data_IF_195186151751
#
_entry.id   IF_195186151751
#
_cell.length_a   1.000
_cell.length_b   1.000
_cell.length_c   1.000
_cell.angle_alpha   90.00
_cell.angle_beta   90.00
_cell.angle_gamma   90.00
#
_symmetry.space_group_name_H-M   'P 1'
#
loop_
_entity.id
_entity.type
_entity.pdbx_description
1 polymer ?
#
# COMPACT_ATOMS: atom_id res chain seq x y z
N UNK A 1 8.52 4.01 -17.55
CA UNK A 1 8.76 3.12 -16.67
C UNK A 1 9.55 2.24 -16.42
N UNK A 2 10.47 2.17 -17.10
CA UNK A 2 12.15 1.67 -16.83
C UNK A 2 12.78 1.79 -15.92
N UNK A 3 12.85 3.34 -15.74
CA UNK A 3 13.27 4.11 -14.77
C UNK A 3 13.17 3.29 -12.97
N UNK A 4 11.61 3.12 -12.88
CA UNK A 4 10.88 2.94 -11.60
C UNK A 4 11.53 1.48 -11.47
N UNK A 5 11.38 0.74 -12.32
CA UNK A 5 11.72 -1.20 -12.11
C UNK A 5 13.29 -0.96 -11.91
N UNK A 6 14.25 -0.44 -12.13
CA UNK A 6 15.62 -0.36 -12.19
C UNK A 6 15.94 0.31 -10.90
N UNK A 7 15.06 1.20 -10.56
CA UNK A 7 15.11 1.83 -8.96
C UNK A 7 14.70 0.65 -7.85
N UNK A 8 13.58 -0.20 -7.83
CA UNK A 8 13.51 -1.23 -7.24
C UNK A 8 14.26 -2.21 -7.10
N UNK A 9 15.21 -2.48 -8.19
CA UNK A 9 16.31 -3.49 -7.56
C UNK A 9 17.30 -3.05 -7.27
N UNK A 10 17.46 -1.91 -7.23
CA UNK A 10 18.65 -1.26 -6.42
C UNK A 10 18.81 -0.90 -4.97
N UNK A 11 17.63 -1.49 -4.78
CA UNK A 11 16.68 -1.83 -2.85
C UNK A 11 17.17 -3.06 -3.24
N UNK A 12 17.11 -4.04 -4.16
CA UNK A 12 16.71 -5.84 -3.46
C UNK A 12 15.84 -6.46 -4.17
N UNK A 13 15.01 -5.86 -4.97
CA UNK A 13 13.74 -6.23 -5.46
C UNK A 13 14.37 -7.04 -6.92
N UNK A 14 14.14 -9.09 -6.21
CA UNK A 14 14.70 -9.88 -7.39
C UNK A 14 13.35 -9.73 -8.94
N UNK A 15 12.22 -9.20 -8.15
CA UNK A 15 11.47 -9.38 -9.48
C UNK A 15 10.29 -8.35 -9.53
N UNK A 16 10.47 -7.72 -10.45
CA UNK A 16 9.07 -6.33 -10.59
C UNK A 16 8.60 -7.11 -11.85
N UNK A 17 7.12 -6.88 -11.45
CA UNK A 17 5.85 -7.24 -12.26
C UNK A 17 5.52 -5.53 -12.83
N UNK A 18 4.68 -5.54 -14.09
CA UNK A 18 4.74 -4.52 -14.80
C UNK A 18 3.24 -4.98 -15.69
N UNK A 19 2.60 -3.94 -15.38
CA UNK A 19 1.37 -4.06 -16.22
C UNK A 19 0.90 -2.65 -16.92
N UNK A 20 0.95 -2.71 -17.94
CA UNK A 20 0.88 -1.56 -18.51
C UNK A 20 -0.30 -1.42 -19.54
N UNK A 21 -1.34 -0.47 -19.60
CA UNK A 21 -2.34 -0.54 -20.50
C UNK A 21 -3.20 0.88 -19.88
N UNK A 22 -3.68 1.71 -21.36
CA UNK A 22 -4.45 2.93 -21.29
C UNK A 22 -5.17 3.14 -20.19
N UNK A 23 -6.32 1.82 -19.89
CA UNK A 23 -7.60 1.95 -18.62
C UNK A 23 -6.17 1.78 -17.50
N UNK A 24 -5.42 1.65 -16.82
CA UNK A 24 -4.53 1.55 -16.36
C UNK A 24 -3.62 2.87 -15.88
N UNK A 25 -4.27 4.02 -16.71
CA UNK A 25 -3.31 5.35 -16.47
C UNK A 25 -4.16 6.02 -15.13
N UNK A 26 -5.10 5.53 -14.97
CA UNK A 26 -6.04 6.26 -13.84
C UNK A 26 -6.18 5.44 -12.76
N UNK A 27 -5.96 5.53 -11.41
CA UNK A 27 -6.34 4.29 -10.69
C UNK A 27 -7.95 4.48 -11.08
N UNK A 28 -7.85 2.68 -10.79
CA UNK A 28 -9.64 2.42 -10.88
C UNK A 28 -9.58 0.98 -10.10
N UNK A 29 -9.70 1.31 -8.95
CA UNK A 29 -9.95 0.27 -7.53
C UNK A 29 -10.89 -1.08 -7.80
N UNK A 30 -11.72 -1.25 -8.77
CA UNK A 30 -12.59 -2.79 -9.30
C UNK A 30 -11.09 -3.50 -10.15
N UNK A 31 -10.20 -2.72 -11.09
CA UNK A 31 -9.68 -3.36 -11.91
C UNK A 31 -8.12 -3.53 -11.59
N UNK A 32 -7.75 -2.71 -10.89
CA UNK A 32 -6.73 -2.72 -9.95
C UNK A 32 -6.56 -4.09 -8.62
N UNK A 33 -7.96 -3.98 -8.40
CA UNK A 33 -7.74 -5.12 -6.95
C UNK A 33 -7.90 -6.64 -8.24
N UNK A 34 -8.67 -6.94 -9.01
CA UNK A 34 -8.45 -7.82 -9.64
C UNK A 34 -7.39 -8.03 -10.15
N UNK A 35 -6.74 -7.51 -10.80
CA UNK A 35 -5.31 -7.70 -11.42
C UNK A 35 -4.53 -8.35 -10.61
N UNK A 36 -4.34 -7.31 -9.17
CA UNK A 36 -3.15 -7.73 -8.07
C UNK A 36 -3.32 -9.03 -7.39
N UNK A 37 -4.95 -9.73 -7.22
CA UNK A 37 -5.35 -10.69 -6.58
C UNK A 37 -4.94 -11.72 -7.19
N UNK A 38 -4.91 -11.63 -8.65
CA UNK A 38 -4.91 -12.19 -9.97
C UNK A 38 -3.25 -12.86 -9.50
N UNK A 39 -2.88 -11.64 -9.49
CA UNK A 39 -1.07 -11.76 -9.24
C UNK A 39 -0.87 -12.57 -8.03
N UNK A 40 -1.70 -12.27 -7.20
CA UNK A 40 -1.27 -12.61 -5.70
C UNK A 40 -1.78 -14.04 -5.39
N UNK A 41 -2.83 -14.69 -6.14
CA UNK A 41 -3.49 -15.99 -6.49
C UNK A 41 -2.34 -16.85 -7.40
N UNK A 42 -1.92 -16.25 -8.24
CA UNK A 42 -0.86 -17.08 -8.92
C UNK A 42 0.80 -17.82 -8.00
N UNK A 43 1.18 -16.44 -7.33
CA UNK A 43 2.18 -16.57 -7.01
C UNK A 43 2.36 -16.18 -5.16
N UNK A 44 0.92 -16.58 -4.46
CA UNK A 44 0.85 -17.40 -3.34
C UNK A 44 1.82 -16.46 -2.25
N UNK A 45 2.37 -15.31 -2.11
CA UNK A 45 3.11 -14.55 -1.27
C UNK A 45 2.58 -15.06 0.37
N UNK A 46 3.28 -14.67 1.09
CA UNK A 46 3.03 -14.88 2.47
C UNK A 46 2.97 -13.77 3.31
N UNK A 47 3.70 -12.85 2.59
CA UNK A 47 3.35 -11.73 3.02
C UNK A 47 3.09 -10.45 1.73
N UNK A 48 2.28 -9.14 2.33
CA UNK A 48 2.07 -8.32 1.43
C UNK A 48 2.54 -6.72 2.49
N UNK A 49 3.04 -6.17 1.84
CA UNK A 49 3.49 -4.68 2.52
C UNK A 49 2.94 -3.87 1.47
N UNK A 50 2.03 -2.63 1.81
CA UNK A 50 1.28 -1.99 1.11
C UNK A 50 1.87 0.00 1.56
N UNK A 51 2.14 1.15 0.84
CA UNK A 51 2.91 2.33 1.40
C UNK A 51 0.73 2.71 1.75
N UNK A 52 0.64 3.12 3.05
CA UNK A 52 -0.36 3.70 3.81
C UNK A 52 -0.82 5.18 3.04
N UNK A 53 -0.66 5.15 1.60
CA UNK A 53 -1.15 6.70 0.76
C UNK A 53 -2.44 6.44 1.07
N UNK A 54 -3.42 7.16 0.52
CA UNK A 54 -4.81 7.22 0.58
C UNK A 54 -4.96 5.67 -0.47
N UNK A 55 -4.68 5.94 -2.02
CA UNK A 55 -4.85 4.73 -2.88
C UNK A 55 -4.42 3.41 -2.53
N UNK A 56 -3.29 3.54 -1.65
CA UNK A 56 -3.05 2.17 -1.10
C UNK A 56 -3.54 1.95 0.07
N UNK A 57 -4.14 2.66 0.93
CA UNK A 57 -5.09 2.34 2.10
C UNK A 57 -6.23 1.55 1.84
N UNK A 58 -7.28 2.50 0.91
CA UNK A 58 -8.13 1.73 -0.19
C UNK A 58 -7.84 0.56 -1.15
N UNK A 59 -6.68 0.63 -1.76
CA UNK A 59 -6.72 -0.23 -2.35
C UNK A 59 -6.21 -1.83 -2.05
N UNK A 60 -5.43 -1.47 -0.44
CA UNK A 60 -4.95 -2.95 0.03
C UNK A 60 -6.40 -3.44 0.94
N UNK A 61 -7.26 -2.50 1.40
CA UNK A 61 -8.08 -2.77 1.83
C UNK A 61 -9.38 -3.73 1.07
N UNK A 62 -9.47 -3.33 -0.29
CA UNK A 62 -10.29 -3.80 -1.07
C UNK A 62 -9.50 -5.42 -1.70
N UNK A 63 -8.49 -5.74 -1.56
CA UNK A 63 -7.58 -6.80 -2.27
C UNK A 63 -7.70 -8.01 -0.89
N UNK A 64 -7.73 -7.51 0.39
CA UNK A 64 -8.02 -8.28 1.97
C UNK A 64 -8.77 -8.21 1.66
N UNK A 65 -10.29 -8.05 1.32
CA UNK A 65 -11.47 -7.82 1.41
C UNK A 65 -11.61 -9.39 0.15
N UNK A 66 -11.13 -9.28 -0.95
CA UNK A 66 -11.64 -9.75 -2.06
C UNK A 66 -10.60 -10.98 -1.40
N UNK A 67 -9.26 -11.49 -1.25
CA UNK A 67 -8.88 -12.85 -0.68
C UNK A 67 -9.17 -13.10 0.34
N UNK A 68 -10.37 -12.65 1.53
CA UNK A 68 -10.66 -12.94 2.59
C UNK A 68 -9.48 -13.41 3.58
N UNK A 69 -8.27 -12.25 3.65
CA UNK A 69 -7.30 -12.24 4.97
C UNK A 69 -7.51 -11.14 5.67
N UNK A 70 -6.90 -10.73 6.70
CA UNK A 70 -6.96 -9.68 7.78
C UNK A 70 -5.60 -8.59 6.80
N UNK A 71 -5.92 -7.06 7.04
CA UNK A 71 -5.21 -6.00 7.07
C UNK A 71 -5.27 -5.48 8.56
N UNK A 72 -3.44 -4.92 8.56
CA UNK A 72 -3.16 -4.11 9.48
C UNK A 72 -2.77 -2.64 8.55
N UNK A 73 -3.82 -1.83 9.31
CA UNK A 73 -3.62 -0.69 8.80
C UNK A 73 -2.67 0.22 9.22
N UNK A 74 -1.72 1.17 8.85
CA UNK A 74 -0.79 2.40 9.22
C UNK A 74 0.18 1.87 10.21
N UNK A 75 0.62 0.64 9.72
CA UNK A 75 2.15 0.10 11.00
C UNK A 75 3.04 1.41 11.19
N UNK A 76 3.27 1.38 12.50
CA UNK A 76 4.81 2.03 12.33
C UNK A 76 5.58 1.15 12.71
N UNK A 77 5.88 -0.62 12.82
CA UNK A 77 7.22 -1.03 12.81
C UNK A 77 6.37 -2.17 12.38
N UNK A 78 7.52 -3.33 11.91
CA UNK A 78 7.27 -4.73 11.68
C UNK A 78 8.59 -5.27 11.61
N UNK A 79 8.12 -6.90 12.53
CA UNK A 79 9.57 -7.82 12.70
C UNK A 79 8.96 -9.39 12.38
N UNK A 80 9.44 -10.47 11.75
CA UNK A 80 9.39 -11.33 11.76
C UNK A 80 9.09 -11.69 13.60
N UNK A 81 8.20 -12.46 13.88
CA UNK A 81 8.11 -13.24 15.08
C UNK A 81 7.82 -14.76 15.06
N UNK A 82 8.31 -15.53 16.13
CA UNK A 82 8.30 -17.19 16.05
C UNK A 82 7.45 -16.92 16.78
N UNK A 83 5.77 -17.49 16.53
CA UNK A 83 4.64 -18.16 17.01
C UNK A 83 4.17 -19.47 17.08
N UNK A 84 4.46 -20.17 17.77
CA UNK A 84 4.68 -21.35 18.20
C UNK A 84 5.26 -21.98 17.08
N UNK A 85 6.41 -22.00 16.63
CA UNK A 85 7.29 -22.24 15.95
C UNK A 85 6.90 -21.78 14.16
N UNK A 86 6.26 -21.36 14.30
CA UNK A 86 6.15 -20.45 12.72
C UNK A 86 6.58 -19.55 12.83
N UNK A 87 7.20 -18.56 11.72
CA UNK A 87 7.76 -17.57 11.47
C UNK A 87 6.04 -16.50 10.92
N UNK A 88 5.92 -15.25 11.40
CA UNK A 88 4.76 -14.59 11.50
C UNK A 88 5.29 -12.93 11.48
N UNK A 89 4.36 -12.05 10.21
CA UNK A 89 4.94 -10.82 10.99
C UNK A 89 4.03 -10.60 11.86
N UNK A 90 5.20 -9.58 12.37
CA UNK A 90 4.44 -9.34 14.23
C UNK A 90 4.13 -7.42 13.45
N UNK A 91 3.32 -7.13 13.30
CA UNK A 91 2.19 -5.66 12.89
C UNK A 91 2.14 -4.68 14.33
N UNK A 92 2.88 -3.89 14.17
CA UNK A 92 2.66 -2.70 14.95
C UNK A 92 2.18 -1.71 14.93
N UNK A 93 0.96 -1.30 15.84
CA UNK A 93 0.47 -0.10 15.26
C UNK A 93 0.18 0.75 16.80
N UNK A 94 -0.14 2.30 16.64
CA UNK A 94 -0.27 2.67 17.76
C UNK A 94 -1.57 2.93 18.04
N UNK A 95 -1.69 2.36 19.68
CA UNK A 95 -3.40 2.49 19.81
C UNK A 95 -3.53 4.15 21.15
N UNK A 96 -5.00 4.49 21.50
CA UNK A 96 -4.82 5.27 22.19
C UNK A 96 -4.31 6.37 22.52
N UNK A 97 -4.25 6.73 21.35
CA UNK A 97 -3.41 8.45 21.29
C UNK A 97 -2.04 7.82 21.22
N UNK A 98 -1.35 7.01 20.74
CA UNK A 98 -0.08 6.90 20.66
C UNK A 98 0.38 6.34 21.51
N UNK A 99 -0.54 6.37 23.31
CA UNK A 99 0.43 5.89 24.25
C UNK A 99 0.65 4.31 24.78
N UNK A 100 0.04 3.43 23.39
CA UNK A 100 -0.05 1.96 23.58
C UNK A 100 1.13 1.65 22.21
N UNK A 101 1.64 0.80 22.23
CA UNK A 101 2.02 0.05 20.94
C UNK A 101 1.43 -1.37 20.97
N UNK A 102 0.22 -1.77 19.80
CA UNK A 102 -0.62 -3.00 19.83
C UNK A 102 0.40 -3.89 18.67
N UNK A 103 0.62 -5.00 19.05
CA UNK A 103 1.15 -6.10 18.16
C UNK A 103 0.07 -7.25 17.72
N UNK A 104 -0.33 -7.40 16.22
CA UNK A 104 -0.88 -7.48 15.46
C UNK A 104 -0.49 -8.78 15.07
N UNK A 105 -0.96 -9.89 15.31
CA UNK A 105 -0.11 -11.06 14.00
C UNK A 105 -1.73 -11.15 13.15
N UNK A 106 -1.49 -11.65 12.12
CA UNK A 106 -2.25 -12.31 11.48
C UNK A 106 -2.10 -13.92 10.91
N UNK A 107 -3.44 -14.46 11.41
CA UNK A 107 -3.30 -16.22 11.24
C UNK A 107 -3.75 -16.96 9.87
N UNK A 108 -4.14 -15.49 9.32
CA UNK A 108 -4.61 -16.22 7.62
C UNK A 108 -3.32 -15.60 6.45
N UNK A 109 -3.23 -16.15 5.55
CA UNK A 109 -1.72 -15.61 4.29
C UNK A 109 -2.56 -15.53 3.27
N UNK A 110 -2.61 -14.56 2.42
CA UNK A 110 -0.93 -13.55 2.81
C UNK A 110 -1.52 -12.81 3.93
N UNK A 111 -0.34 -12.55 4.80
CA UNK A 111 -0.27 -11.48 5.74
C UNK A 111 -0.14 -10.30 5.48
N UNK A 112 -0.41 -9.24 5.54
CA UNK A 112 -1.31 -8.01 4.89
C UNK A 112 -1.01 -6.63 5.79
N UNK A 113 -0.04 -5.83 5.81
CA UNK A 113 -0.12 -4.78 6.44
C UNK A 113 0.37 -3.56 5.47
N UNK A 114 -0.56 -2.28 5.90
CA UNK A 114 0.21 -1.02 5.29
C UNK A 114 0.74 -0.62 6.40
N UNK A 115 1.73 0.26 5.59
CA UNK A 115 3.13 0.67 6.45
C UNK A 115 2.76 2.28 6.16
N UNK A 116 2.99 3.06 7.14
CA UNK A 116 3.31 4.45 6.94
C UNK A 116 4.42 5.01 6.38
N UNK A 117 4.28 6.25 5.38
CA UNK A 117 5.02 6.30 4.60
C UNK A 117 5.87 7.41 5.85
N UNK A 118 7.35 7.29 5.58
CA UNK A 118 8.38 8.40 6.36
C UNK A 118 8.77 7.74 7.66
N UNK A 119 8.31 6.65 7.96
CA UNK A 119 8.30 6.14 9.89
C UNK A 119 9.46 5.36 10.06
N UNK A 120 9.83 4.06 8.53
CA UNK A 120 10.97 3.09 8.51
C UNK A 120 11.77 3.97 7.79
N UNK A 121 13.26 3.53 8.60
CA UNK A 121 14.38 4.34 7.85
C UNK A 121 14.19 3.49 6.40
N UNK A 122 14.86 4.52 5.39
CA UNK A 122 14.92 3.96 3.98
C UNK A 122 15.91 2.97 4.14
N UNK A 123 16.16 1.66 3.59
CA UNK A 123 17.30 0.47 3.45
C UNK A 123 18.42 1.53 2.53
N UNK A 124 20.00 0.82 3.03
CA UNK A 124 21.16 0.93 2.29
C UNK A 124 20.90 0.23 0.63
N UNK A 125 21.49 0.85 -0.70
CA UNK A 125 21.26 0.14 -1.57
C UNK A 125 21.65 -1.07 -1.56
N UNK A 126 21.20 -2.47 -1.79
CA UNK A 126 21.70 -3.21 -2.53
C UNK A 126 21.28 -3.91 -3.77
N UNK A 127 21.66 -3.61 -4.62
CA UNK A 127 21.75 -3.82 -6.58
C UNK A 127 21.82 -5.27 -6.09
N UNK A 128 20.64 -5.66 -6.67
CA UNK A 128 20.04 -7.25 -7.24
C UNK A 128 20.04 -7.50 -8.87
N UNK A 129 20.51 -8.08 -9.67
CA UNK A 129 20.44 -8.83 -11.00
C UNK A 129 18.61 -9.56 -10.81
N UNK A 130 17.93 -8.48 -10.55
CA UNK A 130 15.91 -8.82 -10.67
C UNK A 130 15.34 -9.19 -12.27
N UNK A 131 14.96 -9.51 -12.27
CA UNK A 131 13.56 -9.97 -13.70
C UNK A 131 12.59 -8.90 -13.42
N UNK A 132 12.69 -8.42 -15.14
CA UNK A 132 11.12 -7.83 -15.07
C UNK A 132 10.54 -8.67 -16.00
N UNK A 133 8.55 -8.97 -15.23
CA UNK A 133 8.28 -9.49 -15.53
C UNK A 133 6.58 -8.48 -16.27
N UNK A 134 7.16 -8.67 -17.61
CA UNK A 134 5.44 -7.61 -18.33
C UNK A 134 4.34 -8.67 -17.76
N UNK A 135 3.09 -8.11 -17.27
CA UNK A 135 2.00 -9.31 -17.51
C UNK A 135 1.46 -8.74 -18.73
N UNK A 136 1.15 -9.84 -19.26
CA UNK A 136 0.21 -10.00 -20.95
C UNK A 136 -0.81 -9.32 -20.49
N UNK A 137 -0.72 -8.55 -22.07
CA UNK A 137 -1.84 -6.99 -22.50
C UNK A 137 -3.38 -8.59 -22.18
N UNK A 138 -3.34 -9.38 -23.09
CA UNK A 138 -4.44 -10.47 -22.61
C UNK A 138 -5.27 -10.44 -20.97
N UNK A 139 -4.09 -11.07 -20.45
CA UNK A 139 -4.42 -10.69 -18.68
C UNK A 139 -5.04 -9.47 -18.11
N UNK A 140 -4.87 -8.37 -18.67
CA UNK A 140 -5.56 -7.17 -18.31
C UNK A 140 -6.31 -6.96 -19.21
N UNK A 141 -6.33 -6.71 -20.66
CA UNK A 141 -8.01 -7.28 -21.38
C UNK A 141 -9.15 -8.01 -20.50
N UNK A 142 -8.57 -9.14 -20.28
CA UNK A 142 -9.40 -10.21 -19.69
C UNK A 142 -9.91 -9.61 -18.40
N UNK A 143 -9.60 -8.79 -17.50
CA UNK A 143 -9.65 -8.18 -16.49
C UNK A 143 -10.57 -7.09 -16.64
N UNK A 144 -10.59 -6.34 -17.48
CA UNK A 144 -10.87 -5.12 -17.37
C UNK A 144 -12.57 -5.61 -18.31
N UNK A 145 -12.39 -6.12 -19.05
CA UNK A 145 -13.69 -6.30 -20.18
C UNK A 145 -14.33 -7.39 -20.00
N UNK A 146 -13.85 -8.43 -19.10
CA UNK A 146 -14.45 -9.49 -18.47
C UNK A 146 -16.03 -9.48 -18.42
N UNK A 147 -16.67 -10.70 -18.52
CA UNK A 147 -18.34 -10.72 -18.62
C UNK A 147 -19.13 -10.04 -18.09
N UNK A 148 -18.77 -9.55 -16.60
CA UNK A 148 -19.75 -9.38 -15.61
C UNK A 148 -19.23 -8.25 -14.93
N UNK A 149 -18.34 -7.10 -15.44
CA UNK A 149 -17.63 -6.09 -14.10
C UNK A 149 -17.69 -4.82 -15.22
N UNK A 150 -18.72 -4.21 -15.46
CA UNK A 150 -19.00 -2.76 -14.77
C UNK A 150 -18.54 -2.50 -13.87
N UNK A 151 -17.33 -1.46 -13.81
CA UNK A 151 -17.24 -0.91 -12.53
C UNK A 151 -17.94 -0.21 -11.86
N UNK A 152 -18.08 -0.20 -10.64
CA UNK A 152 -19.37 0.33 -9.69
C UNK A 152 -18.99 1.80 -9.91
N UNK A 153 -17.79 2.62 -9.65
CA UNK A 153 -17.44 3.48 -10.14
C UNK A 153 -15.93 3.57 -11.27
N UNK A 154 -15.83 5.14 -11.35
CA UNK A 154 -14.98 5.20 -12.19
C UNK A 154 -14.62 6.56 -12.37
N UNK A 155 -12.83 6.89 -11.96
CA UNK A 155 -12.24 7.67 -11.66
C UNK A 155 -12.16 8.44 -13.02
N UNK A 156 -13.17 9.78 -13.39
CA UNK A 156 -12.71 10.39 -14.73
C UNK A 156 -11.53 11.14 -14.60
N UNK A 157 -11.47 11.75 -13.44
CA UNK A 157 -10.06 12.71 -13.69
C UNK A 157 -9.53 12.44 -12.26
N UNK A 158 -7.90 13.04 -12.05
CA UNK A 158 -7.19 13.60 -10.76
C UNK A 158 -7.22 15.26 -10.85
N UNK A 159 -7.85 15.82 -9.57
CA UNK A 159 -7.58 17.24 -9.78
C UNK A 159 -6.71 16.84 -8.36
N UNK A 160 -5.40 17.80 -9.03
CA UNK A 160 -4.16 17.83 -8.05
C UNK A 160 -4.67 19.75 -7.65
N UNK A 161 -4.76 19.83 -6.64
CA UNK A 161 -4.94 21.27 -5.74
C UNK A 161 -3.76 21.97 -5.52
N UNK A 162 -3.31 22.74 -5.77
CA UNK A 162 -2.10 23.66 -5.33
C UNK A 162 -2.34 24.31 -4.21
N UNK A 163 -1.33 23.63 -3.16
CA UNK A 163 -1.54 23.83 -1.35
C UNK A 163 -1.24 25.34 -1.35
N UNK A 164 -1.92 26.33 -1.09
CA UNK A 164 -1.96 27.34 -0.51
C UNK A 164 -1.31 27.83 0.21
N UNK A 165 -0.60 26.83 1.03
CA UNK A 165 0.57 26.63 2.33
C UNK A 165 1.28 25.56 2.12
N UNK A 166 2.59 25.38 2.89
CA UNK A 166 3.42 24.26 3.07
C UNK A 166 2.90 22.85 3.78
N UNK A 167 2.82 21.96 3.27
CA UNK A 167 1.71 20.64 3.96
C UNK A 167 2.49 20.80 4.80
N UNK A 168 1.39 19.94 5.91
CA UNK A 168 2.01 19.58 7.17
C UNK A 168 3.16 18.44 7.91
N UNK A 169 2.83 17.77 6.59
CA UNK A 169 4.27 16.74 6.63
C UNK A 169 5.55 17.13 6.60
N UNK A 170 5.40 18.34 5.79
CA UNK A 170 6.91 18.65 5.08
C UNK A 170 7.13 19.92 6.51
N UNK A 171 6.60 20.05 7.32
CA UNK A 171 6.88 21.97 8.02
C UNK A 171 8.03 21.03 9.66
N UNK A 172 8.76 21.48 8.95
CA UNK A 172 9.94 21.76 10.25
C UNK A 172 9.45 21.78 11.81
N UNK A 173 8.43 22.66 11.88
CA UNK A 173 7.71 23.25 13.32
C UNK A 173 6.51 23.12 13.20
N UNK A 174 5.92 22.15 13.96
CA UNK A 174 4.20 22.12 13.84
C UNK A 174 3.80 23.22 15.32
N UNK A 175 3.42 24.02 15.01
CA UNK A 175 2.23 24.63 16.53
C UNK A 175 0.49 24.27 16.16
N UNK A 176 0.77 24.01 17.03
CA UNK A 176 -1.14 23.29 17.28
C UNK A 176 -1.67 24.22 18.30
N UNK A 177 -2.65 24.48 18.06
CA UNK A 177 -3.80 25.22 18.63
C UNK A 177 -5.42 24.31 18.82
N UNK A 178 -5.56 23.66 19.79
CA UNK A 178 -7.21 23.60 19.81
C UNK A 178 -8.07 24.73 20.04
N UNK A 179 -9.52 24.17 19.80
CA UNK A 179 -10.52 24.70 19.80
C UNK A 179 -10.81 25.69 21.19
N UNK A 180 -10.59 25.27 22.01
CA UNK A 180 -10.77 26.29 23.10
C UNK A 180 -9.35 27.59 23.22
N UNK A 181 -8.70 27.45 22.21
CA UNK A 181 -7.87 28.89 22.26
C UNK A 181 -8.73 30.25 21.40
N UNK A 182 -10.02 29.52 20.99
CA UNK A 182 -10.71 30.58 20.39
C UNK A 182 -11.60 31.71 21.28
N UNK A 183 -11.69 31.02 22.53
CA UNK A 183 -12.44 31.24 23.77
C UNK A 183 -11.60 32.58 24.94
N UNK A 184 -10.36 32.78 24.27
CA UNK A 184 -9.41 33.32 24.61
C UNK A 184 -9.51 34.74 24.25
N UNK A 185 -9.87 35.25 23.49
CA UNK A 185 -9.93 36.65 22.38
C UNK A 185 -11.10 37.51 22.71
N UNK A 186 -11.41 37.75 24.07
CA UNK A 186 -12.30 38.57 24.64
C UNK A 186 -11.43 39.71 25.40
#
# INVERSE_FOLDING_TARGET
MGGLASELMDYGCEKVYIAEDPQLSLYQGDFYTDLLSKLIDENKPETILWGATIIGTEFSARVAAKLKTGLTAHCIDLYIADIKGKPRLAQVVPGWGGNIALIIICNANPQMATVKPGLMAKPPQRKVEGEIIPIAAEVIKNIIVGETKQSRAETIEIVEEEPEEMPLEEAEIVVAGGWGLNSLGG
#
